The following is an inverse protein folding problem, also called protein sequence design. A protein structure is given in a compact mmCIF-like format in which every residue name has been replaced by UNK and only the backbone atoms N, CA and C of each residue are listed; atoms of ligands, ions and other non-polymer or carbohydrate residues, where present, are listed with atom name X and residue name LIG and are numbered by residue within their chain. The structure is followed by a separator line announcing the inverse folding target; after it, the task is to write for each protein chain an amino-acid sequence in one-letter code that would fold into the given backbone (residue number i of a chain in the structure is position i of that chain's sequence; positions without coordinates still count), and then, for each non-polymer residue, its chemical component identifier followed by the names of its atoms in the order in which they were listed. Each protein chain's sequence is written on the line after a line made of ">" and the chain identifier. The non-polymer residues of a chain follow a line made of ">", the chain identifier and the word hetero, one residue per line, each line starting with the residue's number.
data_IF_339655882341
#
_entry.id   IF_339655882341
#
_cell.length_a   1.000
_cell.length_b   1.000
_cell.length_c   1.000
_cell.angle_alpha   90.00
_cell.angle_beta   90.00
_cell.angle_gamma   90.00
#
_symmetry.space_group_name_H-M   'P 1'
#
loop_
_entity.id
_entity.type
_entity.pdbx_description
1 polymer ?
#
# COMPACT_ATOMS: atom_id res chain seq x y z
N UNK A 1 -33.67 -1.36 22.11
CA UNK A 1 -32.50 -1.00 22.10
C UNK A 1 -32.03 0.38 22.77
N UNK A 2 -31.55 0.49 24.39
CA UNK A 2 -30.99 1.48 24.70
C UNK A 2 -30.22 2.53 23.72
N UNK A 3 -30.73 3.88 24.21
CA UNK A 3 -30.05 4.67 22.82
C UNK A 3 -28.63 4.87 23.41
N UNK A 4 -27.99 5.06 24.24
CA UNK A 4 -26.73 4.73 24.79
C UNK A 4 -26.01 3.44 24.34
N UNK A 5 -26.66 2.57 23.79
CA UNK A 5 -26.41 1.05 23.29
C UNK A 5 -25.76 1.54 21.92
N UNK A 6 -27.14 2.01 21.02
CA UNK A 6 -26.73 2.32 19.78
C UNK A 6 -25.74 3.31 19.26
N UNK A 7 -26.02 4.40 20.42
CA UNK A 7 -24.47 5.26 20.16
C UNK A 7 -23.68 4.50 20.10
N UNK A 8 -23.30 3.87 21.21
CA UNK A 8 -21.64 3.11 21.62
C UNK A 8 -21.53 1.95 20.15
N UNK A 9 -22.88 1.26 20.04
CA UNK A 9 -22.53 0.19 18.42
C UNK A 9 -22.07 1.09 17.68
N UNK A 10 -22.96 2.27 17.18
CA UNK A 10 -21.92 3.03 15.98
C UNK A 10 -20.71 3.11 16.22
N UNK A 11 -20.25 3.92 17.29
CA UNK A 11 -19.10 4.01 17.31
C UNK A 11 -18.22 2.77 16.97
N UNK A 12 -18.51 1.73 17.63
CA UNK A 12 -17.56 0.67 17.77
C UNK A 12 -17.42 0.10 16.15
N UNK A 13 -18.92 0.32 15.29
CA UNK A 13 -18.47 -0.16 13.77
C UNK A 13 -17.68 1.01 13.06
N UNK A 14 -17.65 2.43 12.77
CA UNK A 14 -17.23 3.43 12.46
C UNK A 14 -15.62 3.03 13.24
N UNK A 15 -14.92 3.23 14.39
CA UNK A 15 -13.64 2.28 14.56
C UNK A 15 -13.56 1.46 13.92
N UNK A 16 -14.31 0.04 13.91
CA UNK A 16 -13.62 -1.05 13.60
C UNK A 16 -13.53 -0.71 11.73
N UNK A 17 -14.54 -0.21 11.49
CA UNK A 17 -14.62 -0.08 9.43
C UNK A 17 -12.55 1.71 9.33
N UNK A 18 -12.81 1.87 9.94
CA UNK A 18 -11.76 3.22 10.19
C UNK A 18 -10.43 2.17 9.79
N UNK A 19 -10.60 1.94 11.30
CA UNK A 19 -8.92 0.79 11.26
C UNK A 19 -8.53 -0.26 10.59
N UNK A 20 -9.83 -0.81 9.60
CA UNK A 20 -9.55 -1.65 8.74
C UNK A 20 -9.17 -1.04 7.31
N UNK A 21 -9.56 0.11 7.34
CA UNK A 21 -9.30 0.57 6.01
C UNK A 21 -7.85 1.15 6.36
N UNK A 22 -7.04 1.69 7.24
CA UNK A 22 -5.79 2.62 7.76
C UNK A 22 -5.25 1.14 7.74
N UNK A 23 -4.84 0.03 7.72
CA UNK A 23 -5.02 -1.13 7.83
C UNK A 23 -4.27 -1.72 6.35
N UNK A 24 -5.33 -1.19 5.40
CA UNK A 24 -5.21 -1.63 3.99
C UNK A 24 -4.09 -0.71 3.75
N UNK A 25 -4.50 0.86 3.74
CA UNK A 25 -3.46 1.50 3.70
C UNK A 25 -2.02 0.98 3.74
N UNK A 26 -1.60 0.53 5.17
CA UNK A 26 -0.65 0.23 5.66
C UNK A 26 0.14 -1.13 5.03
N UNK A 27 -0.30 -1.69 4.52
CA UNK A 27 0.29 -3.05 3.55
C UNK A 27 1.03 -1.94 2.30
N UNK A 28 0.63 -0.89 1.99
CA UNK A 28 1.38 -0.65 1.01
C UNK A 28 3.03 0.40 1.24
N UNK A 29 3.62 -0.13 0.51
CA UNK A 29 5.30 0.34 0.92
C UNK A 29 5.70 1.22 0.06
N UNK A 30 5.23 1.33 -0.97
CA UNK A 30 5.18 2.29 -2.00
C UNK A 30 4.58 2.65 -3.19
N UNK A 31 4.43 3.87 -3.72
CA UNK A 31 3.71 4.45 -4.50
C UNK A 31 4.50 4.78 -5.97
N UNK A 32 5.58 4.69 -5.87
CA UNK A 32 6.58 5.22 -7.12
C UNK A 32 7.64 4.55 -6.71
N UNK A 33 8.41 4.09 -8.00
CA UNK A 33 9.68 3.34 -8.23
C UNK A 33 11.12 3.90 -7.22
N UNK A 34 11.05 5.53 -7.40
CA UNK A 34 12.32 6.17 -6.30
C UNK A 34 12.06 6.01 -4.76
N UNK A 35 10.66 5.22 -4.51
CA UNK A 35 10.47 5.56 -3.12
C UNK A 35 11.17 4.17 -2.16
N UNK A 36 11.47 2.92 -3.54
CA UNK A 36 11.85 1.70 -3.21
C UNK A 36 13.50 2.18 -3.26
N UNK A 37 14.30 2.94 -4.12
CA UNK A 37 15.78 2.95 -3.79
C UNK A 37 16.37 3.39 -2.61
N UNK A 38 15.47 3.95 -1.38
CA UNK A 38 16.59 3.74 0.16
C UNK A 38 16.06 2.55 0.43
N UNK A 39 14.89 1.78 0.19
CA UNK A 39 14.32 0.44 1.09
C UNK A 39 14.90 -1.02 1.07
N UNK A 40 15.60 -0.84 -0.78
CA UNK A 40 15.83 -2.27 -0.61
C UNK A 40 17.09 -2.21 -1.88
N UNK A 41 17.76 -3.08 -1.45
CA UNK A 41 19.72 -3.22 -2.22
C UNK A 41 19.17 -3.88 -3.27
N UNK A 42 19.62 -4.13 -4.56
CA UNK A 42 19.14 -4.76 -5.70
C UNK A 42 20.67 -5.33 -5.93
N UNK A 43 20.79 -6.59 -6.61
CA UNK A 43 21.86 -6.66 -7.07
C UNK A 43 21.88 -6.54 -8.54
N UNK A 44 23.04 -6.12 -9.08
CA UNK A 44 23.25 -5.65 -10.13
C UNK A 44 22.77 -7.44 -11.18
N UNK A 45 22.05 -7.27 -12.60
CA UNK A 45 21.75 -6.28 -13.24
C UNK A 45 20.12 -5.56 -13.07
N UNK A 46 19.69 -5.92 -11.63
CA UNK A 46 18.29 -5.57 -11.13
C UNK A 46 18.51 -4.78 -10.33
N UNK A 47 17.18 -3.68 -10.77
CA UNK A 47 16.64 -2.54 -10.23
C UNK A 47 15.48 -2.10 -9.29
N UNK A 48 15.49 -1.36 -8.52
CA UNK A 48 14.46 -1.81 -7.12
C UNK A 48 13.13 -0.59 -7.87
N UNK A 49 11.52 -1.57 -7.75
CA UNK A 49 10.64 -0.67 -8.69
C UNK A 49 9.77 -0.98 -7.38
N UNK A 50 8.72 -0.19 -7.58
CA UNK A 50 7.36 -0.50 -6.67
C UNK A 50 6.21 -1.08 -7.46
N UNK A 51 6.25 -2.18 -7.34
CA UNK A 51 5.42 -3.28 -8.05
C UNK A 51 4.18 -3.84 -6.77
N UNK A 52 2.71 -3.09 -7.60
CA UNK A 52 1.89 -3.49 -6.65
C UNK A 52 2.01 -2.82 -4.85
N UNK A 53 2.82 -2.04 -5.04
CA UNK A 53 2.52 -0.83 -3.73
C UNK A 53 3.84 -2.00 -3.00
N UNK A 54 4.38 -2.79 -3.84
CA UNK A 54 5.50 -3.66 -2.89
C UNK A 54 6.93 -3.48 -3.78
N UNK A 55 8.30 -2.50 -2.13
CA UNK A 55 9.56 -2.84 -3.73
C UNK A 55 9.49 -4.12 -3.79
N UNK A 56 10.45 -4.34 -5.15
CA UNK A 56 10.85 -5.19 -5.53
C UNK A 56 11.80 -4.97 -6.64
N UNK A 57 12.49 -6.24 -6.96
CA UNK A 57 14.01 -6.33 -7.39
C UNK A 57 13.14 -6.75 -9.17
N UNK A 58 13.30 -6.48 -9.59
CA UNK A 58 12.86 -6.50 -11.20
C UNK A 58 14.00 -6.40 -12.55
N UNK A 59 14.12 -7.08 -13.36
CA UNK A 59 15.40 -7.30 -14.28
C UNK A 59 15.33 -5.77 -15.22
N UNK A 60 16.42 -5.37 -15.69
CA UNK A 60 16.44 -4.29 -16.07
C UNK A 60 15.62 -4.15 -17.50
N UNK A 61 16.33 -5.21 -18.31
CA UNK A 61 15.19 -5.42 -19.04
C UNK A 61 14.05 -5.74 -19.51
N UNK A 62 13.36 -5.71 -18.81
CA UNK A 62 11.39 -5.61 -18.28
C UNK A 62 11.01 -4.36 -18.02
N UNK A 63 10.96 -3.65 -19.06
CA UNK A 63 10.47 -2.43 -19.33
C UNK A 63 8.78 -3.15 -18.54
N UNK A 64 8.33 -1.80 -17.97
CA UNK A 64 7.04 -1.78 -17.00
C UNK A 64 6.72 -0.56 -17.49
N UNK A 65 5.75 -0.98 -18.78
CA UNK A 65 4.88 -0.04 -19.60
C UNK A 65 4.48 1.40 -18.37
N UNK A 66 4.94 2.56 -19.09
CA UNK A 66 5.32 3.86 -18.03
C UNK A 66 3.64 4.47 -17.84
N UNK A 67 2.57 3.49 -18.20
CA UNK A 67 1.15 4.05 -18.13
C UNK A 67 0.69 3.51 -16.80
N UNK A 68 1.20 3.08 -15.40
CA UNK A 68 0.32 2.33 -14.62
C UNK A 68 -0.49 3.72 -13.37
N UNK A 69 -0.14 4.76 -13.60
CA UNK A 69 -0.75 6.10 -13.42
C UNK A 69 -1.98 6.16 -13.72
N UNK A 70 -3.02 5.90 -13.36
CA UNK A 70 -4.54 6.30 -13.35
C UNK A 70 -5.27 5.45 -14.09
N UNK A 71 -6.26 5.08 -12.96
CA UNK A 71 -7.43 4.73 -12.83
C UNK A 71 -7.67 3.96 -11.54
#
# INVERSE_FOLDING_TARGET
>A
MDKRLKFVYVIVHFLALFLAVMNVEAHFQCHIDSECENQIKCVLPRVAKCVRYKCDCVRFDAEQDPWSART
#
